data_IF_790215029629
#
_entry.id   IF_790215029629
#
_cell.length_a   1.000
_cell.length_b   1.000
_cell.length_c   1.000
_cell.angle_alpha   90.00
_cell.angle_beta   90.00
_cell.angle_gamma   90.00
#
_symmetry.space_group_name_H-M   'P 1'
#
loop_
_entity.id
_entity.type
_entity.pdbx_description
1 polymer ?
#
# COMPACT_ATOMS: atom_id res chain seq x y z
N UNK A 1 34.87 12.26 -10.37
CA UNK A 1 34.45 11.03 -10.01
C UNK A 1 34.97 10.16 -9.24
N UNK A 2 34.87 9.88 -7.59
CA UNK A 2 35.90 9.49 -6.80
C UNK A 2 35.76 7.83 -7.59
N UNK A 3 37.01 6.80 -6.54
CA UNK A 3 36.79 5.90 -6.88
C UNK A 3 35.90 4.60 -6.38
N UNK A 4 35.23 5.43 -5.00
CA UNK A 4 34.36 4.53 -4.61
C UNK A 4 33.32 4.39 -5.70
N UNK A 5 32.56 5.93 -6.53
CA UNK A 5 31.57 6.32 -7.39
C UNK A 5 31.75 5.29 -8.54
N UNK A 6 33.06 5.17 -9.18
CA UNK A 6 33.49 4.00 -10.11
C UNK A 6 33.55 3.00 -9.80
N UNK A 7 33.38 2.07 -8.51
CA UNK A 7 33.60 0.78 -8.24
C UNK A 7 32.25 0.37 -8.22
N UNK A 8 31.24 1.52 -7.18
CA UNK A 8 29.58 1.40 -7.40
C UNK A 8 29.36 1.18 -8.73
N UNK A 9 29.31 2.17 -9.26
CA UNK A 9 29.24 2.35 -11.01
C UNK A 9 29.47 0.63 -11.77
N UNK A 10 30.04 0.13 -11.58
CA UNK A 10 31.03 -1.16 -12.34
C UNK A 10 30.07 -2.39 -11.61
N UNK A 11 29.81 -2.27 -10.69
CA UNK A 11 28.98 -3.17 -9.92
C UNK A 11 27.85 -3.34 -10.13
N UNK A 12 27.56 -2.17 -10.67
CA UNK A 12 25.72 -1.86 -11.26
C UNK A 12 25.46 -1.90 -12.56
N UNK A 13 26.50 -2.34 -13.43
CA UNK A 13 26.90 -2.50 -14.60
C UNK A 13 26.96 -4.44 -14.80
N UNK A 14 27.63 -4.71 -14.02
CA UNK A 14 27.78 -6.08 -13.51
C UNK A 14 26.51 -6.75 -13.19
N UNK A 15 25.82 -5.97 -12.34
CA UNK A 15 24.43 -6.73 -12.10
C UNK A 15 23.55 -6.35 -12.83
N UNK A 16 23.50 -5.32 -13.98
CA UNK A 16 22.59 -5.09 -14.99
C UNK A 16 23.06 -6.50 -15.67
N UNK A 17 24.34 -6.36 -16.13
CA UNK A 17 24.71 -7.82 -17.45
C UNK A 17 23.90 -9.37 -16.72
N UNK A 18 23.72 -9.27 -15.52
CA UNK A 18 23.61 -10.64 -14.97
C UNK A 18 21.94 -10.52 -15.15
N UNK A 19 21.14 -9.23 -15.16
CA UNK A 19 20.04 -9.77 -15.22
C UNK A 19 19.22 -9.72 -16.72
N UNK A 20 20.29 -9.25 -17.45
CA UNK A 20 19.71 -9.35 -18.70
C UNK A 20 19.95 -10.63 -19.38
N UNK A 21 20.67 -11.27 -18.82
CA UNK A 21 21.96 -12.48 -19.32
C UNK A 21 20.29 -13.83 -19.05
N UNK A 22 19.83 -13.63 -17.70
CA UNK A 22 18.88 -14.32 -16.89
C UNK A 22 17.84 -14.14 -17.80
N UNK A 23 17.27 -12.78 -18.41
CA UNK A 23 16.28 -12.80 -18.97
C UNK A 23 16.03 -13.11 -20.51
N UNK A 24 17.39 -13.36 -21.52
CA UNK A 24 17.71 -13.99 -22.52
C UNK A 24 17.86 -15.32 -22.22
N UNK A 25 17.97 -16.09 -21.57
CA UNK A 25 18.20 -17.36 -21.55
C UNK A 25 16.73 -18.25 -20.77
N UNK A 26 16.30 -17.40 -20.12
CA UNK A 26 14.50 -17.84 -19.64
C UNK A 26 13.97 -16.15 -19.95
N UNK A 27 13.47 -15.98 -20.85
CA UNK A 27 12.11 -15.41 -21.13
C UNK A 27 11.26 -15.24 -19.72
N UNK A 28 11.13 -13.70 -19.78
CA UNK A 28 9.97 -13.50 -18.95
C UNK A 28 10.56 -13.26 -17.31
N UNK A 29 11.49 -13.46 -17.44
CA UNK A 29 12.22 -13.78 -15.44
C UNK A 29 12.35 -12.57 -15.31
N UNK A 30 12.08 -11.25 -15.39
CA UNK A 30 12.38 -9.56 -15.18
C UNK A 30 11.09 -9.74 -14.57
N UNK A 31 10.10 -9.85 -15.36
CA UNK A 31 8.41 -10.00 -15.06
C UNK A 31 8.09 -10.80 -14.11
N UNK A 32 9.09 -11.59 -13.89
CA UNK A 32 8.68 -12.65 -12.57
C UNK A 32 9.35 -12.21 -11.43
N UNK A 33 10.48 -11.72 -11.09
CA UNK A 33 11.46 -11.56 -9.69
C UNK A 33 10.50 -10.37 -9.53
N UNK A 34 10.25 -8.93 -10.48
CA UNK A 34 9.31 -7.85 -9.93
C UNK A 34 8.28 -8.53 -9.58
N UNK A 35 7.48 -9.13 -9.91
CA UNK A 35 6.32 -9.87 -8.87
C UNK A 35 7.11 -10.71 -7.58
N UNK A 36 7.76 -11.13 -7.49
CA UNK A 36 8.03 -11.90 -6.66
C UNK A 36 8.18 -11.03 -5.18
N UNK A 37 9.22 -9.87 -5.89
CA UNK A 37 9.85 -8.83 -4.54
C UNK A 37 8.76 -7.90 -3.97
N UNK A 38 8.04 -7.76 -4.81
CA UNK A 38 6.71 -6.70 -4.44
C UNK A 38 5.74 -7.66 -3.27
N UNK A 39 5.27 -8.60 -3.84
CA UNK A 39 4.91 -9.56 -2.90
C UNK A 39 5.69 -10.17 -1.81
N UNK A 40 7.00 -10.23 -1.56
CA UNK A 40 7.54 -10.07 -0.26
C UNK A 40 7.78 -8.79 0.86
N UNK A 41 7.97 -7.68 -0.22
CA UNK A 41 8.60 -6.39 0.69
C UNK A 41 6.65 -6.20 1.48
N UNK A 42 5.77 -6.28 0.32
CA UNK A 42 3.84 -5.92 0.66
C UNK A 42 3.86 -6.84 1.74
N UNK A 43 4.16 -7.90 2.48
CA UNK A 43 3.77 -9.26 2.87
C UNK A 43 4.56 -8.57 4.18
N UNK A 44 5.94 -8.32 4.11
CA UNK A 44 6.41 -7.77 5.29
C UNK A 44 6.53 -6.12 5.81
N UNK A 45 5.45 -5.84 5.23
CA UNK A 45 4.88 -3.99 5.77
C UNK A 45 3.51 -4.40 5.79
N UNK A 46 2.77 -5.57 5.64
CA UNK A 46 1.23 -5.87 6.02
C UNK A 46 1.66 -5.73 7.80
N UNK A 47 2.55 -6.93 8.12
CA UNK A 47 3.08 -7.34 9.13
C UNK A 47 3.66 -6.07 10.28
N UNK A 48 4.09 -5.26 9.51
CA UNK A 48 5.00 -3.89 10.23
C UNK A 48 3.84 -3.24 10.81
N UNK A 49 2.47 -2.80 9.95
CA UNK A 49 1.67 -2.41 10.27
C UNK A 49 0.35 -2.97 11.23
N UNK A 50 0.75 -4.01 11.26
CA UNK A 50 -0.66 -4.70 12.20
C UNK A 50 -1.27 -4.20 13.38
N UNK A 51 0.40 -4.42 14.19
CA UNK A 51 0.24 -4.07 15.80
C UNK A 51 -0.20 -2.05 15.72
N UNK A 52 -0.90 -1.40 14.74
CA UNK A 52 -1.28 0.10 14.73
C UNK A 52 -2.38 0.21 14.43
N UNK A 53 -3.53 1.29 14.30
CA UNK A 53 -4.08 1.92 13.39
C UNK A 53 -3.18 2.50 12.49
N UNK A 54 -2.91 1.65 10.93
CA UNK A 54 -2.85 2.04 10.05
C UNK A 54 -3.31 3.66 9.48
N UNK A 55 -2.39 4.65 9.17
CA UNK A 55 -3.20 6.20 8.55
C UNK A 55 -4.08 5.93 7.49
N UNK A 56 -4.02 6.68 6.10
CA UNK A 56 -4.57 6.95 5.22
C UNK A 56 -3.36 6.27 4.29
N UNK A 57 -2.29 6.72 4.97
CA UNK A 57 -0.52 6.86 3.69
C UNK A 57 -0.28 5.37 4.32
N UNK A 58 -0.05 4.82 5.34
CA UNK A 58 0.32 3.43 5.04
C UNK A 58 -0.96 2.36 4.39
N UNK A 59 -2.18 2.23 4.58
CA UNK A 59 -3.17 1.92 3.71
C UNK A 59 -3.37 2.12 2.28
N UNK A 60 -2.70 3.75 1.86
CA UNK A 60 -2.85 3.92 0.62
C UNK A 60 -1.52 2.95 -0.28
N UNK A 61 -0.22 2.75 0.38
CA UNK A 61 0.86 2.46 -0.06
C UNK A 61 0.61 0.79 -0.21
N UNK A 62 -0.35 0.16 0.78
CA UNK A 62 -0.57 -1.09 0.67
C UNK A 62 -1.48 -1.19 -0.50
N UNK A 63 -2.75 -0.93 -0.45
CA UNK A 63 -3.44 -0.93 -1.45
C UNK A 63 -3.37 -0.81 -2.67
N UNK A 64 -1.98 0.78 -2.91
CA UNK A 64 -1.01 0.56 -4.29
C UNK A 64 -0.40 -0.97 -4.51
N UNK A 65 0.04 -1.50 -3.50
CA UNK A 65 0.54 -2.39 -3.83
C UNK A 65 -0.32 -3.85 -4.44
N UNK A 66 -0.94 -3.85 -3.93
CA UNK A 66 -2.21 -4.41 -3.88
C UNK A 66 -2.51 -4.28 -5.82
N UNK A 67 -3.05 -3.85 -5.73
CA UNK A 67 -3.55 -2.93 -7.42
C UNK A 67 -2.39 -3.10 -8.61
N UNK A 68 -1.22 -2.87 -7.81
CA UNK A 68 -0.29 -3.30 -9.41
C UNK A 68 -0.38 -5.12 -8.89
N UNK A 69 -0.54 -5.90 -8.42
CA UNK A 69 0.03 -7.55 -8.40
C UNK A 69 -1.55 -7.73 -8.61
N UNK A 70 -2.67 -7.14 -8.73
CA UNK A 70 -3.84 -7.45 -8.54
C UNK A 70 -4.15 -8.42 -10.35
N UNK A 71 -4.29 -9.49 -10.97
CA UNK A 71 -4.43 -10.22 -11.64
C UNK A 71 -3.11 -9.96 -12.05
N UNK A 72 -1.71 -10.14 -11.53
CA UNK A 72 -0.61 -10.70 -12.43
C UNK A 72 -0.73 -11.76 -13.29
N UNK A 73 -0.22 -11.51 -14.67
CA UNK A 73 -0.25 -12.73 -15.41
C UNK A 73 0.68 -13.85 -15.12
N UNK A 74 0.22 -15.17 -15.43
CA UNK A 74 0.82 -16.01 -15.73
C UNK A 74 2.27 -16.08 -17.15
N UNK A 75 3.07 -16.91 -16.66
CA UNK A 75 4.29 -16.47 -17.85
C UNK A 75 3.82 -16.82 -19.23
N UNK A 76 3.07 -17.64 -19.62
CA UNK A 76 2.67 -18.08 -21.05
C UNK A 76 1.03 -17.47 -21.02
N UNK A 77 0.61 -16.52 -20.41
CA UNK A 77 -0.88 -15.70 -20.74
C UNK A 77 -0.44 -14.91 -21.80
N UNK A 78 -1.55 -15.37 -22.78
CA UNK A 78 -1.60 -14.53 -24.13
C UNK A 78 -1.55 -13.16 -24.61
N UNK A 79 -1.51 -12.77 -23.33
CA UNK A 79 -1.63 -10.86 -23.38
C UNK A 79 -0.46 -10.40 -22.69
N UNK A 80 0.46 -11.55 -22.49
CA UNK A 80 1.84 -11.24 -21.94
C UNK A 80 2.87 -11.22 -23.29
N UNK A 81 3.42 -9.98 -23.52
CA UNK A 81 4.41 -10.21 -24.77
C UNK A 81 6.06 -9.43 -24.15
N UNK A 82 7.04 -10.34 -24.64
CA UNK A 82 8.24 -9.93 -24.51
C UNK A 82 8.70 -8.32 -24.83
N UNK A 83 9.82 -8.04 -23.57
CA UNK A 83 9.85 -6.43 -23.80
C UNK A 83 11.00 -6.38 -24.39
N UNK A 84 10.63 -5.20 -25.22
CA UNK A 84 11.22 -4.93 -26.55
C UNK A 84 12.63 -3.82 -26.05
N UNK A 85 12.77 -3.58 -24.80
CA UNK A 85 13.80 -3.32 -24.12
C UNK A 85 14.28 -3.56 -22.78
N UNK A 86 15.25 -4.67 -22.92
CA UNK A 86 15.34 -5.36 -21.59
C UNK A 86 16.42 -4.96 -21.11
N UNK A 87 17.06 -4.05 -21.75
CA UNK A 87 18.50 -3.17 -20.79
C UNK A 87 17.41 -2.11 -20.00
N UNK A 88 16.47 -1.41 -20.49
CA UNK A 88 15.57 -1.19 -19.45
C UNK A 88 14.95 -1.52 -18.88
N UNK A 89 14.55 -2.65 -18.59
CA UNK A 89 13.42 -3.33 -17.87
C UNK A 89 14.62 -3.71 -16.79
N UNK A 90 15.76 -4.08 -16.92
CA UNK A 90 16.63 -4.77 -16.13
C UNK A 90 17.25 -3.44 -15.04
N UNK A 91 17.54 -2.32 -15.59
CA UNK A 91 17.80 -0.89 -15.19
C UNK A 91 15.97 -0.89 -13.65
N UNK A 92 14.83 -0.53 -13.88
CA UNK A 92 13.81 -0.90 -13.56
C UNK A 92 13.84 -2.01 -11.97
N UNK A 93 14.47 -3.18 -12.67
CA UNK A 93 14.28 -3.87 -11.32
C UNK A 93 15.89 -3.67 -10.85
N UNK A 94 16.88 -3.28 -10.81
CA UNK A 94 17.70 -3.33 -10.05
C UNK A 94 17.32 -1.53 -9.07
N UNK A 95 16.49 -0.55 -9.78
CA UNK A 95 16.69 0.53 -9.08
C UNK A 95 15.38 -0.26 -7.69
N UNK A 96 14.20 -1.28 -8.67
CA UNK A 96 13.67 -1.87 -7.09
C UNK A 96 14.62 -2.73 -5.67
N UNK A 97 15.26 -3.48 -6.48
CA UNK A 97 16.16 -3.70 -5.80
C UNK A 97 17.22 -3.04 -4.69
N UNK A 98 17.68 -1.72 -5.12
CA UNK A 98 18.04 -0.57 -4.13
C UNK A 98 16.65 0.01 -3.06
N UNK A 99 15.42 0.14 -3.43
CA UNK A 99 14.35 0.71 -2.83
C UNK A 99 14.10 -0.37 -1.66
N UNK A 100 14.49 -1.76 -2.38
CA UNK A 100 14.17 -2.77 -1.40
C UNK A 100 15.68 -3.22 -0.17
N UNK A 101 16.60 -2.62 -0.25
CA UNK A 101 17.47 -2.11 0.76
C UNK A 101 17.37 -0.98 1.45
N UNK A 102 16.90 -0.13 1.22
CA UNK A 102 16.42 1.31 1.51
C UNK A 102 15.06 0.49 2.58
N UNK A 103 13.98 -0.41 2.10
CA UNK A 103 12.64 -0.80 2.59
C UNK A 103 13.23 -1.45 4.39
N UNK A 104 14.24 -2.33 3.84
CA UNK A 104 14.98 -3.28 4.95
C UNK A 104 15.50 -2.16 5.97
N UNK A 105 15.90 -0.99 5.70
CA UNK A 105 16.51 -0.22 6.48
C UNK A 105 15.54 0.40 7.55
N UNK A 106 14.84 0.79 6.83
CA UNK A 106 13.25 1.84 7.53
C UNK A 106 12.32 0.22 8.48
N UNK A 107 12.41 -0.92 7.88
CA UNK A 107 11.75 -1.83 8.58
C UNK A 107 12.55 -2.15 10.28
N UNK A 108 14.15 -2.24 9.93
CA UNK A 108 15.31 -2.33 10.94
C UNK A 108 14.81 -1.40 12.39
N UNK A 109 14.38 -0.53 11.46
CA UNK A 109 14.22 0.96 12.67
C UNK A 109 13.15 1.21 13.33
N UNK A 110 12.07 0.25 12.55
CA UNK A 110 10.87 0.34 13.08
C UNK A 110 9.91 1.50 12.65
N UNK A 111 10.31 2.31 11.27
CA UNK A 111 9.77 3.25 10.72
C UNK A 111 8.81 2.95 9.34
N UNK A 112 7.51 3.01 10.04
CA UNK A 112 6.17 2.31 8.93
C UNK A 112 6.45 3.53 7.95
N UNK A 113 6.10 4.68 8.61
CA UNK A 113 6.11 5.90 7.19
C UNK A 113 7.19 5.71 5.86
N UNK A 114 8.58 5.87 6.49
CA UNK A 114 9.47 5.24 5.65
C UNK A 114 9.32 4.14 4.63
N UNK A 115 8.69 2.96 5.80
CA UNK A 115 8.60 1.48 4.73
C UNK A 115 7.50 2.18 3.78
N UNK A 116 6.17 2.64 3.91
CA UNK A 116 5.29 3.23 3.14
C UNK A 116 5.56 3.83 1.95
N UNK A 117 6.43 4.96 2.25
CA UNK A 117 6.99 5.85 1.10
C UNK A 117 7.86 4.95 0.21
N UNK A 118 8.29 4.15 0.90
CA UNK A 118 9.77 3.32 -0.30
C UNK A 118 8.95 1.96 -0.79
N UNK A 119 7.68 1.71 0.07
CA UNK A 119 6.91 0.93 -0.82
C UNK A 119 6.18 1.16 -2.36
N UNK A 120 5.55 2.38 -1.96
CA UNK A 120 5.10 3.34 -3.22
C UNK A 120 6.00 3.52 -4.17
N UNK A 121 7.12 3.12 -3.52
CA UNK A 121 8.53 3.63 -5.41
C UNK A 121 8.49 2.23 -5.62
N UNK A 122 8.76 0.88 -4.69
CA UNK A 122 8.88 -0.17 -5.12
C UNK A 122 7.56 -0.44 -6.03
N UNK A 123 6.04 -0.43 -5.54
CA UNK A 123 5.45 -0.71 -6.87
C UNK A 123 5.37 0.25 -7.93
N UNK A 124 5.42 1.31 -7.81
CA UNK A 124 5.88 2.22 -8.84
C UNK A 124 7.15 1.19 -10.31
N UNK A 125 8.27 1.12 -9.33
CA UNK A 125 8.80 0.26 -10.72
C UNK A 125 8.39 -0.92 -10.82
N UNK A 126 7.81 -1.96 -10.19
CA UNK A 126 6.74 -3.11 -10.84
C UNK A 126 5.89 -2.90 -11.68
N UNK A 127 5.26 -1.76 -11.22
CA UNK A 127 3.88 -1.36 -12.50
C UNK A 127 4.49 -0.89 -13.74
N UNK A 128 5.83 -0.56 -13.57
CA UNK A 128 6.66 0.13 -14.77
C UNK A 128 7.14 -1.61 -15.74
N UNK A 129 7.75 -2.38 -14.91
CA UNK A 129 8.08 -3.58 -15.42
C UNK A 129 7.19 -4.31 -15.93
N UNK A 130 5.47 -3.90 -15.39
CA UNK A 130 4.79 -4.91 -15.68
C UNK A 130 3.87 -4.28 -16.86
N UNK A 131 4.10 -3.21 -17.47
CA UNK A 131 3.95 -1.96 -18.37
C UNK A 131 4.73 -2.17 -19.79
N UNK A 132 5.97 -2.59 -19.33
CA UNK A 132 6.67 -3.57 -20.63
C UNK A 132 6.39 -5.01 -21.22
N UNK A 133 5.67 -5.62 -20.41
CA UNK A 133 5.34 -6.88 -21.15
C UNK A 133 3.87 -6.91 -21.18
N UNK A 134 2.90 -6.40 -20.35
CA UNK A 134 1.40 -5.89 -20.52
C UNK A 134 0.99 -4.69 -21.19
N UNK A 135 1.25 -3.87 -21.76
CA UNK A 135 1.29 -2.68 -22.11
C UNK A 135 0.00 -2.26 -22.02
N UNK A 136 -1.18 -2.80 -22.53
CA UNK A 136 -2.54 -2.51 -22.74
C UNK A 136 -3.79 -3.02 -21.11
N UNK A 137 -2.84 -3.27 -20.44
CA UNK A 137 -2.93 -3.54 -18.61
C UNK A 137 -3.26 -2.17 -18.18
N UNK A 138 -4.35 -1.99 -17.53
CA UNK A 138 -4.73 -1.18 -16.26
C UNK A 138 -4.20 -0.95 -15.56
N UNK A 139 -3.03 0.13 -15.09
CA UNK A 139 -2.57 -0.07 -14.02
C UNK A 139 -3.00 1.45 -13.51
N UNK A 140 -3.55 2.03 -11.75
CA UNK A 140 -3.79 3.03 -11.40
C UNK A 140 -2.52 3.71 -11.30
N UNK A 141 -2.62 5.20 -10.93
CA UNK A 141 -1.84 5.51 -10.15
C UNK A 141 -1.85 5.16 -8.81
N UNK A 142 -0.42 6.24 -8.03
CA UNK A 142 -0.85 6.19 -6.71
C UNK A 142 -1.77 7.00 -5.87
N UNK A 143 -1.25 8.37 -6.75
CA UNK A 143 -2.67 9.28 -6.61
C UNK A 143 -3.75 9.05 -6.35
N UNK A 144 -4.39 8.37 -7.75
CA UNK A 144 -5.69 7.45 -8.02
C UNK A 144 -6.16 6.82 -6.72
N UNK A 145 -5.43 5.95 -6.28
CA UNK A 145 -5.30 4.79 -5.04
C UNK A 145 -5.51 6.12 -3.97
N UNK A 146 -5.01 6.75 -3.43
CA UNK A 146 -4.59 7.63 -2.38
C UNK A 146 -6.05 8.72 -2.14
N UNK A 147 -6.21 8.94 -3.39
CA UNK A 147 -7.61 9.74 -3.26
C UNK A 147 -9.18 8.74 -2.71
N UNK A 148 -8.82 7.72 -2.77
CA UNK A 148 -9.60 6.40 -3.15
C UNK A 148 -9.71 5.95 -1.76
N UNK A 149 -8.85 5.89 -1.00
CA UNK A 149 -8.79 5.84 0.48
C UNK A 149 -8.85 6.72 1.19
N UNK A 150 -8.25 7.97 0.58
CA UNK A 150 -9.06 9.01 1.92
C UNK A 150 -10.45 9.22 2.00
N UNK A 151 -11.06 8.89 0.53
CA UNK A 151 -12.44 8.79 1.03
C UNK A 151 -12.91 8.20 1.77
N UNK A 152 -12.80 7.14 1.41
CA UNK A 152 -13.04 5.76 2.23
C UNK A 152 -13.08 6.11 4.01
N UNK A 153 -11.79 6.35 3.89
CA UNK A 153 -11.31 7.09 5.69
C UNK A 153 -12.13 8.17 6.20
N UNK A 154 -13.09 9.29 4.94
CA UNK A 154 -13.68 10.58 5.51
C UNK A 154 -14.81 10.15 5.73
N UNK A 155 -15.11 8.92 4.66
CA UNK A 155 -16.58 8.26 5.07
C UNK A 155 -16.69 7.85 6.09
N UNK A 156 -15.74 6.77 6.94
CA UNK A 156 -15.58 6.10 8.36
C UNK A 156 -15.65 6.69 9.47
N UNK A 157 -14.94 8.19 9.14
CA UNK A 157 -14.90 8.85 9.98
C UNK A 157 -16.45 9.52 10.40
N UNK A 158 -16.92 10.09 9.59
CA UNK A 158 -18.15 10.79 9.01
C UNK A 158 -19.42 10.10 9.75
N UNK A 159 -19.45 8.72 9.72
CA UNK A 159 -20.12 7.72 10.02
C UNK A 159 -19.65 7.40 11.62
N UNK A 160 -18.65 7.22 11.87
CA UNK A 160 -18.64 7.25 13.22
C UNK A 160 -18.91 8.36 14.35
N UNK A 161 -18.84 9.65 13.80
CA UNK A 161 -19.38 10.56 14.54
C UNK A 161 -20.73 10.75 14.26
N UNK A 162 -21.51 10.45 13.23
CA UNK A 162 -22.74 10.54 13.40
C UNK A 162 -23.88 9.05 14.45
N UNK A 163 -22.85 8.01 14.50
CA UNK A 163 -23.39 7.15 15.64
C UNK A 163 -22.89 7.44 17.16
N UNK A 164 -21.88 7.70 17.48
CA UNK A 164 -21.50 9.09 18.12
C UNK A 164 -22.18 10.12 18.99
N UNK A 165 -22.91 10.78 17.97
CA UNK A 165 -23.72 11.73 18.47
C UNK A 165 -25.27 11.37 18.37
N UNK A 166 -25.68 10.24 17.53
CA UNK A 166 -27.04 9.78 17.73
C UNK A 166 -27.10 8.99 18.85
N UNK A 167 -26.12 8.10 19.63
CA UNK A 167 -25.93 7.82 21.20
C UNK A 167 -26.11 8.70 22.35
N UNK A 168 -25.32 9.62 22.08
CA UNK A 168 -25.48 10.82 22.99
C UNK A 168 -26.58 11.68 23.40
N UNK A 169 -27.37 11.88 21.72
CA UNK A 169 -28.86 12.38 21.89
C UNK A 169 -29.72 11.03 22.38
N UNK A 170 -29.72 10.10 22.30
CA UNK A 170 -30.56 8.98 22.85
C UNK A 170 -30.58 8.63 24.27
N UNK A 171 -28.99 9.01 25.04
CA UNK A 171 -28.86 8.85 26.39
C UNK A 171 -29.16 9.97 26.64
N UNK A 172 -29.36 11.34 26.28
CA UNK A 172 -29.62 12.79 27.06
C UNK A 172 -31.23 12.47 27.08
N UNK A 173 -31.74 12.04 26.03
CA UNK A 173 -33.94 12.03 25.89
C UNK A 173 -34.10 10.77 26.84
N UNK A 174 -33.34 9.44 27.19
CA UNK A 174 -33.22 8.44 28.21
C UNK A 174 -33.28 9.13 29.33
N UNK A 175 -32.38 10.18 29.48
CA UNK A 175 -32.06 10.97 30.79
C UNK A 175 -33.22 11.74 31.34
N UNK A 176 -33.72 12.64 30.28
CA UNK A 176 -35.03 13.50 30.57
C UNK A 176 -35.99 13.03 30.50
N UNK A 177 -36.64 11.54 30.01
CA UNK A 177 -37.80 11.15 30.51
C UNK A 177 -37.89 10.33 31.66
N UNK A 178 -36.57 9.95 32.48
CA UNK A 178 -36.70 9.42 33.63
C UNK A 178 -36.75 10.62 34.86
N UNK A 179 -36.40 11.60 34.61
CA UNK A 179 -36.56 12.74 35.50
C UNK A 179 -37.91 13.29 35.40
N UNK A 180 -38.66 13.26 34.02
CA UNK A 180 -40.47 13.32 34.28
C UNK A 180 -41.27 12.48 34.79
N UNK A 181 -40.72 10.85 34.83
CA UNK A 181 -41.21 10.30 35.40
C UNK A 181 -41.55 10.16 36.94
N UNK A 182 -40.86 10.53 37.46
CA UNK A 182 -39.92 10.76 38.80
C UNK A 182 -41.06 12.11 39.56
N UNK A 183 -41.46 13.25 38.69
CA UNK A 183 -41.80 14.00 39.15
C UNK A 183 -43.35 14.13 39.27
N UNK A 184 -44.32 12.91 39.02
CA UNK A 184 -45.71 12.90 38.57
C UNK A 184 -46.37 11.76 40.00
N UNK A 185 -45.34 11.50 40.75
CA UNK A 185 -45.90 10.98 41.99
C UNK A 185 -46.29 11.80 43.46
N UNK A 186 -45.76 12.72 43.28
CA UNK A 186 -45.87 13.58 44.34
C UNK A 186 -46.93 14.70 44.58
N UNK A 187 -48.14 13.92 44.43
CA UNK A 187 -49.24 15.06 45.06
C UNK A 187 -50.64 13.90 45.11
N UNK A 188 -50.59 13.42 46.51
CA UNK A 188 -51.65 12.92 46.77
C UNK A 188 -51.42 12.24 48.33
N UNK A 189 -51.67 13.36 49.19
CA UNK A 189 -51.79 12.59 50.76
C UNK A 189 -51.66 13.89 51.68
N UNK A 190 -52.83 14.71 52.30
CA UNK A 190 -52.78 14.81 53.92
C UNK A 190 -54.09 15.84 53.56
N UNK A 191 -55.16 15.54 53.85
CA UNK A 191 -56.68 16.51 54.03
C UNK A 191 -57.28 15.66 55.45
N UNK A 192 -56.81 16.41 56.39
CA UNK A 192 -57.58 15.47 57.82
C UNK A 192 -59.21 15.84 57.94
#
# INVERSE_FOLDING_TARGET
MTLNEKTQANDMLASADILIVAEQENPRTLLRVASERLSTVRYVFVVAIEDGIAGVEERSALEYSDAVLIGWPDNDANDVQDAQNIENVAELVMELEKRIVVFHEAELNGGTARMADTLIHISEYVARVRKAYQPDFLLPTYAEIRRYVQRQWDEEEQLRAGEEAADNANSSENSNNQAETDTTNGTEKNNI
#
